data_IF_132681887113
#
_entry.id   IF_132681887113
#
_cell.length_a   1.000
_cell.length_b   1.000
_cell.length_c   1.000
_cell.angle_alpha   90.00
_cell.angle_beta   90.00
_cell.angle_gamma   90.00
#
_symmetry.space_group_name_H-M   'P 1'
#
loop_
_entity.id
_entity.type
_entity.pdbx_description
1 polymer ?
#
# COMPACT_ATOMS: atom_id res chain seq x y z
N UNK A 1 5.94 12.87 4.21
CA UNK A 1 5.78 12.18 2.86
C UNK A 1 6.13 10.77 2.85
N UNK A 2 8.03 10.74 2.38
CA UNK A 2 8.87 9.66 2.01
C UNK A 2 8.97 8.71 3.24
N UNK A 3 8.63 9.02 4.83
CA UNK A 3 8.96 8.50 6.07
C UNK A 3 8.00 7.70 6.11
N UNK A 4 7.07 7.53 5.05
CA UNK A 4 5.72 7.27 5.36
C UNK A 4 5.51 5.68 5.25
N UNK A 5 6.65 4.92 4.12
CA UNK A 5 7.48 4.01 4.09
C UNK A 5 7.98 3.32 4.82
N UNK A 6 8.56 4.06 5.92
CA UNK A 6 10.24 4.04 6.08
C UNK A 6 9.27 2.42 6.98
N UNK A 7 8.89 2.15 7.77
CA UNK A 7 8.37 0.48 7.97
C UNK A 7 8.06 -0.34 7.71
N UNK A 8 7.15 -0.63 6.73
CA UNK A 8 7.12 -1.75 5.48
C UNK A 8 8.16 -1.46 5.00
N UNK A 9 9.39 -0.54 4.27
CA UNK A 9 10.85 -1.32 3.66
C UNK A 9 11.77 -1.57 4.85
N UNK A 10 11.41 -0.75 6.47
CA UNK A 10 12.84 -1.90 7.00
C UNK A 10 12.22 -3.23 7.51
N UNK A 11 11.40 -3.59 7.25
CA UNK A 11 10.65 -5.26 7.40
C UNK A 11 11.26 -5.84 6.97
N UNK A 12 11.12 -5.30 5.45
CA UNK A 12 11.41 -6.58 4.11
C UNK A 12 12.48 -5.90 3.68
N UNK A 13 13.29 -5.18 3.87
CA UNK A 13 14.66 -4.83 3.66
C UNK A 13 15.56 -4.75 4.65
N UNK A 14 16.76 -5.77 4.74
CA UNK A 14 17.63 -5.79 5.80
C UNK A 14 18.55 -4.86 5.30
N UNK A 15 19.02 -3.84 6.46
CA UNK A 15 20.34 -2.46 5.94
C UNK A 15 20.27 -2.08 7.14
N UNK A 16 20.84 -0.84 6.87
CA UNK A 16 20.96 0.11 8.05
C UNK A 16 20.03 1.07 7.80
N UNK A 17 19.63 2.48 8.72
CA UNK A 17 18.92 3.61 8.60
C UNK A 17 18.70 3.95 7.48
N UNK A 18 20.26 4.75 6.82
CA UNK A 18 19.96 5.24 5.81
C UNK A 18 19.95 4.55 4.35
N UNK A 19 20.25 3.38 4.47
CA UNK A 19 19.91 2.98 3.21
C UNK A 19 18.18 2.46 2.96
N UNK A 20 17.60 2.26 4.04
CA UNK A 20 15.93 2.42 4.24
C UNK A 20 15.35 3.64 3.75
N UNK A 21 16.32 4.80 4.15
CA UNK A 21 15.44 6.37 3.95
C UNK A 21 15.96 5.95 2.85
N UNK A 22 16.71 6.27 2.05
CA UNK A 22 17.11 6.23 0.67
C UNK A 22 16.18 5.78 0.01
N UNK A 23 15.59 4.62 -0.22
CA UNK A 23 14.74 3.50 -0.64
C UNK A 23 13.67 4.19 -0.50
N UNK A 24 13.28 5.08 0.65
CA UNK A 24 11.70 5.48 1.10
C UNK A 24 11.80 6.35 -0.27
N UNK A 25 13.13 7.20 -0.07
CA UNK A 25 12.82 8.61 -1.61
C UNK A 25 12.81 8.23 -3.06
N UNK A 26 13.89 6.73 -3.44
CA UNK A 26 13.36 6.20 -4.41
C UNK A 26 12.40 6.12 -5.19
N UNK A 27 11.61 5.09 -4.13
CA UNK A 27 9.74 4.85 -4.70
C UNK A 27 8.94 5.87 -4.42
N UNK A 28 9.50 6.94 -3.71
CA UNK A 28 8.33 8.40 -3.54
C UNK A 28 8.66 9.10 -5.06
N UNK A 29 10.19 8.69 -5.63
CA UNK A 29 10.04 9.87 -7.43
C UNK A 29 10.04 8.88 -8.00
N UNK A 30 10.02 7.55 -8.09
CA UNK A 30 9.35 6.65 -9.01
C UNK A 30 8.23 6.65 -9.21
N UNK A 31 7.20 6.87 -8.19
CA UNK A 31 6.23 6.93 -8.17
C UNK A 31 5.22 8.05 -7.76
N UNK A 32 5.45 9.40 -8.22
CA UNK A 32 4.92 10.53 -7.50
C UNK A 32 3.27 10.38 -7.17
N UNK A 33 2.76 10.03 -8.20
CA UNK A 33 1.11 10.40 -8.18
C UNK A 33 0.25 9.22 -7.50
N UNK A 34 1.26 7.96 -7.07
CA UNK A 34 0.70 7.16 -6.27
C UNK A 34 1.18 7.60 -4.48
N UNK A 35 2.40 7.74 -4.34
CA UNK A 35 2.49 8.81 -3.36
C UNK A 35 2.01 9.49 -2.96
N UNK A 36 1.73 10.96 -3.60
CA UNK A 36 1.07 11.78 -3.54
C UNK A 36 -0.47 11.45 -3.09
N UNK A 37 -1.58 10.57 -3.87
CA UNK A 37 -2.40 10.03 -3.67
C UNK A 37 -2.43 9.29 -1.88
N UNK A 38 -1.40 8.42 -1.50
CA UNK A 38 -1.25 7.58 -0.40
C UNK A 38 -1.81 8.53 0.40
N UNK A 39 -0.66 9.49 0.32
CA UNK A 39 -0.41 10.75 1.56
C UNK A 39 -1.52 11.52 2.17
N UNK A 40 -2.34 11.90 0.85
CA UNK A 40 -3.47 12.58 1.23
C UNK A 40 -4.87 11.73 1.51
N UNK A 41 -4.51 10.05 1.01
CA UNK A 41 -5.90 9.14 1.80
C UNK A 41 -5.25 9.00 3.30
N UNK A 42 -3.89 8.58 3.51
CA UNK A 42 -3.29 8.45 5.12
C UNK A 42 -3.89 9.73 5.65
N UNK A 43 -3.56 10.96 5.35
CA UNK A 43 -4.30 12.18 6.49
C UNK A 43 -5.86 12.06 5.99
N UNK A 44 -6.83 11.47 5.22
CA UNK A 44 -8.33 11.26 5.48
C UNK A 44 -8.30 10.30 6.19
N UNK A 45 -8.12 9.48 5.61
CA UNK A 45 -7.99 8.32 7.54
C UNK A 45 -7.70 8.56 8.96
N UNK A 46 -6.75 9.41 9.06
CA UNK A 46 -6.54 9.92 10.09
C UNK A 46 -7.24 10.73 11.01
N UNK A 47 -7.93 11.83 9.71
CA UNK A 47 -9.07 12.71 10.31
C UNK A 47 -9.90 11.87 10.63
N UNK A 48 -10.42 10.84 10.06
CA UNK A 48 -11.83 9.94 9.97
C UNK A 48 -11.56 9.05 11.45
N UNK A 49 -10.47 8.84 11.66
CA UNK A 49 -9.71 7.96 12.65
C UNK A 49 -10.05 8.89 13.97
N UNK A 50 -10.05 10.06 14.14
CA UNK A 50 -10.46 11.02 15.32
C UNK A 50 -11.66 10.66 15.69
N UNK A 51 -12.78 10.85 15.41
CA UNK A 51 -14.62 10.72 15.99
C UNK A 51 -14.42 9.28 16.74
N UNK A 52 -13.54 8.07 15.83
CA UNK A 52 -14.00 6.93 16.68
C UNK A 52 -12.96 6.63 17.84
N UNK A 53 -12.20 7.88 18.23
CA UNK A 53 -10.70 7.14 18.75
C UNK A 53 -10.01 6.68 18.41
N UNK A 54 -9.72 6.26 16.77
CA UNK A 54 -8.71 4.95 16.25
C UNK A 54 -9.74 3.78 16.46
N UNK A 55 -10.51 2.96 17.61
CA UNK A 55 -10.85 2.04 17.63
C UNK A 55 -11.75 1.13 16.91
N UNK A 56 -12.20 1.92 15.93
CA UNK A 56 -13.10 1.66 15.16
C UNK A 56 -12.89 2.01 13.31
N UNK A 57 -13.13 0.97 12.67
CA UNK A 57 -13.27 1.18 11.00
C UNK A 57 -13.71 2.54 10.29
N UNK A 58 -13.24 3.27 9.68
CA UNK A 58 -11.51 3.07 9.87
C UNK A 58 -10.74 3.73 10.52
N UNK A 59 -9.93 2.93 11.48
CA UNK A 59 -9.02 3.03 12.68
C UNK A 59 -7.66 3.25 12.50
N UNK A 60 -6.63 3.41 13.55
CA UNK A 60 -5.39 3.87 13.02
C UNK A 60 -4.30 2.11 12.13
N UNK A 61 -5.26 1.37 12.50
CA UNK A 61 -4.69 0.24 11.53
C UNK A 61 -4.98 0.17 10.17
N UNK A 62 -6.03 0.81 9.60
CA UNK A 62 -6.05 0.98 8.16
C UNK A 62 -5.04 2.29 7.57
N UNK A 63 -4.76 2.71 7.99
CA UNK A 63 -3.24 3.65 7.86
C UNK A 63 -2.25 2.43 7.65
N UNK A 64 -1.82 1.68 8.38
CA UNK A 64 -1.02 0.95 8.53
C UNK A 64 -0.92 -0.01 7.49
N UNK A 65 -2.37 -0.42 7.17
CA UNK A 65 -3.20 -1.32 5.86
C UNK A 65 -2.52 -0.64 4.81
N UNK A 66 -2.84 0.44 4.55
CA UNK A 66 -2.71 0.95 3.43
C UNK A 66 -1.58 1.40 3.14
N UNK A 67 -0.55 1.61 3.87
CA UNK A 67 0.66 2.15 3.19
C UNK A 67 1.37 0.98 3.11
N UNK A 68 1.37 -0.18 3.97
CA UNK A 68 1.78 -1.86 3.11
C UNK A 68 1.65 -2.07 2.42
N UNK A 69 0.47 -2.12 2.11
CA UNK A 69 -0.37 -2.54 0.64
C UNK A 69 0.35 -2.09 -0.84
N UNK A 70 0.41 -0.76 -0.27
CA UNK A 70 1.00 0.32 -1.38
C UNK A 70 2.79 -0.54 -1.83
N UNK A 71 3.46 -0.56 -0.51
CA UNK A 71 4.25 -0.99 -0.64
C UNK A 71 4.83 -2.25 -1.34
N UNK A 72 3.90 -3.63 -1.04
CA UNK A 72 3.57 -4.62 -1.50
C UNK A 72 3.14 -4.38 -3.50
N UNK A 73 2.20 -3.47 -3.39
CA UNK A 73 2.10 -3.19 -4.93
C UNK A 73 3.18 -2.72 -5.51
N UNK A 74 4.12 -2.03 -5.12
CA UNK A 74 5.10 -1.40 -5.38
C UNK A 74 6.15 -2.29 -6.14
N UNK A 75 6.38 -3.68 -4.96
CA UNK A 75 7.32 -4.37 -4.96
C UNK A 75 6.40 -5.36 -6.54
N UNK A 76 5.40 -6.35 -6.47
CA UNK A 76 4.72 -6.62 -7.43
C UNK A 76 5.06 -5.75 -8.69
N UNK A 77 5.13 -4.33 -8.99
CA UNK A 77 5.33 -3.39 -10.21
C UNK A 77 7.14 -4.19 -10.66
N UNK A 78 7.84 -3.69 -9.56
CA UNK A 78 9.27 -3.85 -9.98
C UNK A 78 9.36 -5.47 -9.91
N UNK A 79 9.03 -6.60 -9.42
CA UNK A 79 9.43 -7.92 -9.79
C UNK A 79 9.11 -8.09 -11.08
N UNK A 80 8.01 -7.91 -11.68
CA UNK A 80 7.32 -7.56 -13.15
C UNK A 80 7.99 -7.01 -14.11
N UNK A 81 8.72 -5.65 -13.87
CA UNK A 81 9.35 -5.22 -14.56
C UNK A 81 10.86 -5.90 -14.89
N UNK A 82 11.88 -5.91 -13.80
CA UNK A 82 12.91 -6.90 -13.70
C UNK A 82 12.61 -8.19 -14.66
N UNK A 83 11.91 -9.14 -14.25
CA UNK A 83 11.06 -10.22 -15.29
C UNK A 83 11.31 -9.97 -16.54
N UNK A 84 10.40 -8.70 -16.87
CA UNK A 84 10.17 -8.29 -18.40
C UNK A 84 11.06 -6.69 -18.46
N UNK A 85 11.92 -7.03 -19.09
CA UNK A 85 12.92 -5.80 -19.30
C UNK A 85 12.22 -4.65 -20.48
N UNK A 86 11.55 -5.23 -21.41
CA UNK A 86 10.64 -4.61 -22.53
C UNK A 86 9.58 -4.35 -22.12
N UNK A 87 9.02 -4.67 -21.35
CA UNK A 87 7.61 -4.27 -20.79
C UNK A 87 7.65 -2.78 -20.25
N UNK A 88 6.00 -2.28 -21.05
CA UNK A 88 5.57 -0.73 -20.94
C UNK A 88 5.59 -0.69 -19.48
N UNK A 89 6.28 0.11 -18.51
CA UNK A 89 6.00 0.73 -17.02
C UNK A 89 5.08 1.21 -16.96
N UNK A 90 3.83 1.85 -17.84
CA UNK A 90 2.60 2.39 -18.04
C UNK A 90 1.29 1.14 -18.17
N UNK A 91 1.77 -0.05 -18.98
CA UNK A 91 0.72 -0.99 -18.99
C UNK A 91 1.30 -2.23 -18.24
N UNK A 92 1.01 -2.17 -16.83
CA UNK A 92 1.29 -3.39 -16.00
C UNK A 92 -0.14 -3.83 -15.45
N UNK A 93 0.04 -5.28 -16.00
CA UNK A 93 -1.38 -6.57 -16.19
C UNK A 93 -1.88 -6.52 -14.81
N UNK A 94 -2.00 -5.32 -14.30
CA UNK A 94 -2.23 -5.68 -12.08
C UNK A 94 -3.39 -6.51 -12.10
N UNK A 95 -4.49 -6.68 -12.75
CA UNK A 95 -4.97 -8.00 -13.17
C UNK A 95 -4.76 -9.75 -12.31
N UNK A 96 -3.53 -9.49 -12.90
CA UNK A 96 -2.86 -10.78 -13.24
C UNK A 96 -1.79 -10.52 -11.85
N UNK A 97 -1.35 -9.54 -11.71
CA UNK A 97 -0.34 -9.25 -10.48
C UNK A 97 -0.81 -9.19 -9.40
N UNK A 98 -2.16 -9.13 -9.24
CA UNK A 98 -3.26 -9.05 -7.97
C UNK A 98 -4.03 -10.03 -7.44
N UNK A 99 -4.01 -10.81 -8.34
CA UNK A 99 -4.68 -12.31 -8.93
C UNK A 99 -5.02 -13.02 -7.11
N UNK A 100 -3.08 -13.39 -6.91
CA UNK A 100 -3.12 -14.08 -5.26
C UNK A 100 -3.76 -13.42 -4.02
N UNK A 101 -3.53 -11.95 -4.35
CA UNK A 101 -4.04 -10.94 -3.18
C UNK A 101 -5.03 -11.11 -3.17
N UNK A 102 -5.97 -10.81 -4.32
CA UNK A 102 -7.47 -10.79 -3.86
C UNK A 102 -8.28 -12.02 -3.44
N UNK A 103 -7.78 -13.16 -4.44
CA UNK A 103 -8.28 -14.00 -3.95
C UNK A 103 -7.98 -14.74 -2.26
N UNK A 104 -6.38 -14.05 -1.92
CA UNK A 104 -6.73 -14.10 0.14
C UNK A 104 -7.51 -13.46 0.65
N UNK A 105 -8.37 -11.93 0.00
CA UNK A 105 -9.03 -11.48 0.84
C UNK A 105 -10.20 -11.33 0.62
N UNK A 106 -10.85 -12.51 -0.20
CA UNK A 106 -12.48 -12.60 -0.48
C UNK A 106 -12.94 -11.49 -1.12
N UNK A 107 -14.54 -11.60 -1.50
CA UNK A 107 -15.05 -10.79 -2.28
C UNK A 107 -15.80 -9.03 -0.82
N UNK A 108 -15.06 -8.20 -1.11
CA UNK A 108 -15.50 -6.67 -0.37
C UNK A 108 -16.72 -6.35 -1.06
N UNK A 109 -17.80 -6.71 -0.32
CA UNK A 109 -18.90 -5.56 -0.49
C UNK A 109 -19.11 -4.87 0.95
N UNK A 110 -19.61 -3.66 0.76
CA UNK A 110 -20.09 -2.37 1.40
C UNK A 110 -21.49 -3.05 2.28
N UNK A 111 -22.07 -3.88 1.86
CA UNK A 111 -23.02 -5.43 2.98
C UNK A 111 -22.24 -5.63 3.95
N UNK A 112 -20.93 -6.41 3.66
CA UNK A 112 -19.90 -7.38 4.52
C UNK A 112 -19.02 -6.50 5.13
N UNK A 113 -18.76 -5.46 4.77
CA UNK A 113 -18.36 -4.65 5.33
C UNK A 113 -18.62 -4.07 6.75
N UNK A 114 -19.89 -3.91 7.33
CA UNK A 114 -21.03 -3.38 7.50
C UNK A 114 -21.70 -4.36 8.45
N UNK A 115 -21.64 -5.98 7.80
CA UNK A 115 -22.61 -6.80 8.45
C UNK A 115 -21.59 -8.04 8.27
N UNK A 116 -20.62 -8.37 8.81
CA UNK A 116 -19.33 -9.53 8.03
C UNK A 116 -19.97 -11.00 8.80
N UNK A 117 -21.25 -11.16 8.80
CA UNK A 117 -22.00 -12.31 9.18
C UNK A 117 -23.37 -12.41 8.23
N UNK A 118 -23.14 -11.69 7.43
CA UNK A 118 -24.61 -11.90 6.52
C UNK A 118 -24.03 -11.88 5.27
N UNK A 119 -23.29 -12.75 4.72
CA UNK A 119 -22.69 -13.05 3.47
C UNK A 119 -24.00 -14.29 3.39
#
# INVERSE_FOLDING_TARGET
>A
MATLFYFPIKIRLEGDFKKVLKKCFILLLDNPGAGIFVFIYTIFLLILSIPSLGLLPPGLAAIGCVIDTTVHLYELKYDYLEKNPDANRKKIPWTELTWDLNENIGPRTLKGMIFPWKD
#
